data_IF_995235381540
#
_entry.id   IF_995235381540
#
_cell.length_a   1.000
_cell.length_b   1.000
_cell.length_c   1.000
_cell.angle_alpha   90.00
_cell.angle_beta   90.00
_cell.angle_gamma   90.00
#
_symmetry.space_group_name_H-M   'P 1'
#
loop_
_entity.id
_entity.type
_entity.pdbx_description
1 polymer ?
#
# COMPACT_ATOMS: atom_id res chain seq x y z
N UNK A 1 -59.34 26.68 22.99
CA UNK A 1 -60.13 27.66 22.40
C UNK A 1 -58.97 28.80 22.56
N UNK A 2 -57.94 28.82 21.31
CA UNK A 2 -56.90 29.55 20.03
C UNK A 2 -56.81 31.12 20.42
N UNK A 3 -56.02 31.71 19.94
CA UNK A 3 -54.69 31.42 19.32
C UNK A 3 -54.22 32.67 18.40
N UNK A 4 -52.68 33.05 18.78
CA UNK A 4 -51.70 33.54 17.93
C UNK A 4 -51.62 35.46 18.02
N UNK A 5 -50.71 36.06 17.94
CA UNK A 5 -49.80 36.08 16.88
C UNK A 5 -48.18 37.00 17.05
N UNK A 6 -47.38 36.62 16.71
CA UNK A 6 -46.30 37.12 15.38
C UNK A 6 -45.39 38.25 15.68
N UNK A 7 -43.86 38.00 15.77
CA UNK A 7 -43.10 38.92 14.98
C UNK A 7 -42.01 39.23 16.71
N UNK A 8 -40.36 39.35 16.47
CA UNK A 8 -39.69 38.70 15.76
C UNK A 8 -37.72 39.52 16.26
N UNK A 9 -37.02 38.68 16.94
CA UNK A 9 -35.26 39.07 17.00
C UNK A 9 -35.22 40.16 17.58
N UNK A 10 -33.68 39.64 18.40
CA UNK A 10 -32.91 40.56 18.24
C UNK A 10 -31.49 40.21 19.24
N UNK A 11 -31.41 38.76 19.46
CA UNK A 11 -30.05 38.13 19.96
C UNK A 11 -28.96 38.09 19.29
N UNK A 12 -28.08 38.55 18.87
CA UNK A 12 -26.74 38.59 18.29
C UNK A 12 -25.90 37.89 19.54
N UNK A 13 -25.97 36.63 18.70
CA UNK A 13 -24.69 35.31 19.36
C UNK A 13 -23.74 35.48 18.12
N UNK A 14 -22.81 36.60 18.18
CA UNK A 14 -21.82 36.21 17.46
C UNK A 14 -20.73 34.83 17.83
N UNK A 15 -20.86 33.94 16.96
CA UNK A 15 -19.57 32.86 17.29
C UNK A 15 -18.55 33.37 17.30
N UNK A 16 -17.58 33.44 18.08
CA UNK A 16 -15.84 33.48 18.52
C UNK A 16 -15.39 32.63 17.16
N UNK A 17 -15.02 33.87 16.74
CA UNK A 17 -14.08 33.65 15.38
C UNK A 17 -13.00 33.30 15.57
N UNK A 18 -12.46 31.55 14.91
CA UNK A 18 -11.69 30.30 15.37
C UNK A 18 -10.13 31.39 15.14
N UNK A 19 -9.36 31.75 16.41
CA UNK A 19 -8.46 32.69 16.54
C UNK A 19 -7.29 32.52 15.12
N UNK A 20 -7.09 31.13 14.73
CA UNK A 20 -6.07 30.90 13.74
C UNK A 20 -6.75 30.84 12.01
N UNK A 21 -6.31 31.43 11.21
CA UNK A 21 -6.93 31.37 10.03
C UNK A 21 -5.96 30.41 9.05
N UNK A 22 -5.89 30.08 8.34
CA UNK A 22 -4.86 29.09 7.83
C UNK A 22 -3.95 29.89 7.26
N UNK A 23 -2.73 29.42 7.52
CA UNK A 23 -1.48 30.39 6.89
C UNK A 23 -1.09 30.57 5.21
N UNK A 24 -2.02 29.63 4.52
CA UNK A 24 -1.97 29.52 3.21
C UNK A 24 -2.90 30.20 2.31
N UNK A 25 -4.63 30.09 2.80
CA UNK A 25 -5.55 30.73 2.28
C UNK A 25 -5.84 31.65 2.63
N UNK A 26 -5.37 32.38 4.10
CA UNK A 26 -5.38 33.25 4.99
C UNK A 26 -7.20 33.42 5.37
N UNK A 27 -7.65 32.35 5.05
CA UNK A 27 -9.31 32.19 5.71
C UNK A 27 -9.51 30.99 7.04
N UNK A 28 -10.67 30.83 7.33
CA UNK A 28 -10.81 29.80 8.35
C UNK A 28 -10.72 28.35 8.01
N UNK A 29 -9.89 27.61 8.61
CA UNK A 29 -9.44 26.30 8.23
C UNK A 29 -10.56 25.26 7.87
N UNK A 30 -10.83 25.04 6.56
CA UNK A 30 -12.02 23.74 6.15
C UNK A 30 -11.21 22.63 6.23
N UNK A 31 -11.51 21.69 6.59
CA UNK A 31 -10.95 20.07 6.75
C UNK A 31 -9.38 20.33 7.15
N UNK A 32 -9.34 20.19 8.60
CA UNK A 32 -8.18 20.35 9.19
C UNK A 32 -7.08 19.43 9.37
N UNK A 33 -6.11 19.48 8.83
CA UNK A 33 -4.85 18.89 8.55
C UNK A 33 -3.48 19.49 9.26
N UNK A 34 -2.93 18.26 9.32
CA UNK A 34 -1.54 18.75 10.04
C UNK A 34 -0.28 17.81 9.54
N UNK A 35 0.90 18.57 9.49
CA UNK A 35 1.82 18.13 9.07
C UNK A 35 2.55 16.94 10.50
N UNK A 36 3.30 16.15 10.29
CA UNK A 36 3.38 14.51 11.37
C UNK A 36 4.63 15.24 11.57
N UNK A 37 5.97 16.18 11.83
CA UNK A 37 7.22 16.20 12.70
C UNK A 37 6.61 17.61 12.84
N UNK A 38 6.17 18.72 12.77
CA UNK A 38 5.92 19.82 13.18
C UNK A 38 4.31 20.49 13.59
N UNK A 39 3.28 19.36 13.36
CA UNK A 39 1.85 19.83 13.89
C UNK A 39 1.29 20.66 13.79
N UNK A 40 1.96 21.74 12.84
CA UNK A 40 1.32 22.93 12.02
C UNK A 40 0.37 22.71 11.21
N UNK A 41 -1.08 23.52 11.65
CA UNK A 41 -2.55 23.28 11.14
C UNK A 41 -2.41 23.81 9.49
N UNK A 42 -3.25 23.36 8.40
CA UNK A 42 -3.90 23.95 7.70
C UNK A 42 -5.01 23.46 7.18
N UNK A 43 -5.38 23.77 5.96
CA UNK A 43 -6.80 23.59 5.25
C UNK A 43 -5.82 22.20 4.38
N UNK A 44 -6.85 21.01 4.43
CA UNK A 44 -6.04 20.01 3.74
C UNK A 44 -5.93 20.31 2.19
N UNK A 45 -6.72 20.54 1.52
CA UNK A 45 -6.27 20.88 0.17
C UNK A 45 -5.67 22.26 -0.16
N UNK A 46 -5.15 22.82 0.88
CA UNK A 46 -3.98 24.16 1.09
C UNK A 46 -2.53 23.33 1.05
N UNK A 47 -2.71 22.75 2.08
CA UNK A 47 -0.89 22.03 2.35
C UNK A 47 -1.09 20.76 1.11
N UNK A 48 -1.90 20.16 0.46
CA UNK A 48 -1.60 19.48 -0.66
C UNK A 48 -1.31 20.11 -1.88
N UNK A 49 -2.07 21.27 -2.16
CA UNK A 49 -1.76 22.47 -3.27
C UNK A 49 -0.09 23.24 -3.45
N UNK A 50 0.18 23.12 -1.89
CA UNK A 50 1.51 23.66 -1.47
C UNK A 50 2.73 22.17 -1.61
N UNK A 51 2.25 20.84 -1.38
CA UNK A 51 3.30 20.06 -1.57
C UNK A 51 3.51 19.85 -3.47
N UNK A 52 2.67 19.86 -4.06
CA UNK A 52 2.38 19.89 -5.88
C UNK A 52 3.56 21.63 -6.38
N UNK A 53 3.34 22.43 -5.79
CA UNK A 53 3.90 23.77 -6.19
C UNK A 53 5.39 23.59 -5.45
N UNK A 54 5.42 23.11 -4.51
CA UNK A 54 6.71 22.89 -3.88
C UNK A 54 7.97 21.76 -4.52
N UNK A 55 7.07 20.67 -5.28
CA UNK A 55 7.53 19.76 -5.40
C UNK A 55 7.97 19.61 -6.89
N UNK A 56 7.19 20.91 -7.81
CA UNK A 56 7.47 21.36 -9.26
C UNK A 56 8.77 22.18 -9.41
N UNK A 57 9.09 23.24 -8.07
CA UNK A 57 10.46 24.04 -8.29
C UNK A 57 11.21 23.52 -7.74
N UNK A 58 11.48 22.01 -7.51
CA UNK A 58 12.51 21.22 -7.20
C UNK A 58 12.62 20.04 -7.85
N UNK A 59 14.39 20.39 -8.66
CA UNK A 59 14.78 19.43 -10.13
C UNK A 59 14.72 18.25 -9.43
N UNK A 60 14.58 17.64 -8.18
CA UNK A 60 14.17 16.23 -7.96
C UNK A 60 13.07 15.97 -6.72
N UNK A 61 12.47 14.86 -7.79
CA UNK A 61 11.58 14.64 -6.32
C UNK A 61 11.33 14.55 -5.23
N UNK A 62 11.13 15.53 -3.92
CA UNK A 62 11.45 14.84 -2.56
C UNK A 62 10.63 14.34 -1.92
N UNK A 63 10.92 13.25 -0.88
CA UNK A 63 9.86 12.45 -0.51
C UNK A 63 9.32 12.95 0.88
N UNK A 64 9.55 14.00 0.51
CA UNK A 64 9.48 15.21 1.88
C UNK A 64 9.02 16.68 1.49
N UNK A 65 8.13 16.86 2.31
CA UNK A 65 7.60 18.50 2.51
C UNK A 65 8.29 19.88 3.42
N UNK A 66 8.87 20.70 2.96
CA UNK A 66 8.89 21.56 4.24
C UNK A 66 7.73 22.07 4.38
N UNK A 67 7.80 22.56 5.58
CA UNK A 67 6.47 23.23 6.02
C UNK A 67 6.29 24.43 5.61
N UNK A 68 5.24 25.13 5.34
CA UNK A 68 5.63 26.62 4.87
C UNK A 68 5.77 27.82 6.11
N UNK A 69 5.43 27.35 7.87
CA UNK A 69 5.74 28.31 8.53
C UNK A 69 6.73 28.14 9.35
N UNK A 70 7.10 26.72 9.28
CA UNK A 70 8.47 26.63 10.53
C UNK A 70 9.70 26.42 9.67
N UNK A 71 9.46 25.56 8.48
CA UNK A 71 10.31 25.37 7.32
C UNK A 71 10.96 23.60 7.60
N UNK A 72 10.48 22.87 8.71
CA UNK A 72 10.76 22.09 9.21
C UNK A 72 10.52 20.52 8.48
N UNK A 73 10.89 19.42 7.90
CA UNK A 73 10.94 18.81 6.97
C UNK A 73 9.51 18.09 7.48
N UNK A 74 8.87 17.31 6.70
CA UNK A 74 7.36 16.86 7.22
C UNK A 74 7.36 15.59 6.14
N UNK A 75 7.21 14.50 6.09
CA UNK A 75 7.04 13.21 5.51
C UNK A 75 5.59 12.90 4.70
N UNK A 76 5.09 13.44 5.53
CA UNK A 76 3.10 13.27 5.59
C UNK A 76 2.35 14.55 5.91
N UNK A 77 0.95 14.06 5.59
CA UNK A 77 -0.29 15.12 6.18
C UNK A 77 -1.47 14.22 7.31
N UNK A 78 -1.52 14.48 8.09
CA UNK A 78 -2.28 14.06 9.07
C UNK A 78 -3.54 14.81 8.83
N UNK A 79 -4.89 14.12 8.58
CA UNK A 79 -6.33 14.64 8.17
C UNK A 79 -7.44 13.64 8.94
N UNK A 80 -8.24 14.44 8.69
CA UNK A 80 -9.50 13.36 8.93
C UNK A 80 -10.29 13.06 10.44
N UNK A 81 -9.57 13.43 11.18
CA UNK A 81 -9.17 13.24 12.62
C UNK A 81 -10.99 12.95 13.35
N UNK A 82 -11.21 12.06 13.66
CA UNK A 82 -12.63 12.24 14.30
C UNK A 82 -12.71 12.07 15.89
N UNK A 83 -11.76 12.08 15.93
CA UNK A 83 -11.47 11.17 17.88
C UNK A 83 -10.70 10.03 17.97
N UNK A 84 -11.22 8.94 17.34
CA UNK A 84 -10.63 7.52 17.19
C UNK A 84 -10.17 6.84 16.34
N UNK A 85 -9.99 7.61 15.33
CA UNK A 85 -9.40 7.45 13.67
C UNK A 85 -8.38 8.32 12.96
N UNK A 86 -7.60 8.82 12.19
CA UNK A 86 -7.02 9.45 11.68
C UNK A 86 -6.59 9.08 10.06
N UNK A 87 -6.90 9.66 8.82
CA UNK A 87 -5.77 8.99 8.07
C UNK A 87 -4.58 10.31 7.38
N UNK A 88 -3.57 9.67 7.05
CA UNK A 88 -2.16 9.78 7.05
C UNK A 88 -1.74 9.43 5.01
N UNK A 89 -1.40 10.99 4.71
CA UNK A 89 -0.97 11.34 3.10
C UNK A 89 0.26 11.27 3.09
N UNK A 90 1.02 10.02 2.55
CA UNK A 90 2.79 10.37 2.59
C UNK A 90 3.01 11.13 1.39
N UNK A 91 4.08 12.11 1.30
CA UNK A 91 4.81 12.45 0.39
C UNK A 91 5.03 11.86 -0.85
N UNK A 92 4.38 10.84 -1.76
CA UNK A 92 5.32 9.93 -2.58
C UNK A 92 6.37 10.73 -2.95
N UNK A 93 7.31 9.72 -3.02
CA UNK A 93 8.16 9.76 -3.75
C UNK A 93 7.99 9.86 -5.36
N UNK A 94 8.43 10.62 -6.34
CA UNK A 94 8.06 10.67 -8.21
C UNK A 94 8.59 9.22 -8.25
N UNK A 95 7.76 8.40 -8.67
CA UNK A 95 8.59 6.97 -8.93
C UNK A 95 9.32 6.96 -9.87
N UNK A 96 9.87 7.87 -10.62
CA UNK A 96 11.11 8.12 -11.35
C UNK A 96 12.63 7.99 -11.04
N UNK A 97 12.86 7.90 -9.73
CA UNK A 97 13.80 7.95 -9.47
C UNK A 97 14.33 7.57 -7.91
N UNK A 98 13.98 6.39 -6.98
CA UNK A 98 14.71 6.16 -6.23
C UNK A 98 15.27 4.21 -5.91
N UNK A 99 16.11 4.31 -5.91
CA UNK A 99 17.05 3.52 -6.05
C UNK A 99 16.51 2.00 -5.02
N UNK A 100 16.24 2.42 -4.27
CA UNK A 100 15.59 1.85 -2.95
C UNK A 100 14.14 0.42 -3.45
N UNK A 101 13.64 0.59 -4.24
CA UNK A 101 12.78 -0.23 -4.31
C UNK A 101 12.57 -0.74 -6.06
N UNK A 102 13.33 -1.67 -5.78
CA UNK A 102 14.06 -2.69 -7.42
C UNK A 102 12.62 -2.53 -8.44
N UNK A 103 12.65 -2.62 -9.37
CA UNK A 103 11.50 -3.99 -10.20
C UNK A 103 10.58 -4.70 -9.82
N UNK A 104 11.11 -5.33 -9.30
CA UNK A 104 10.77 -6.29 -8.17
C UNK A 104 9.68 -5.77 -7.54
N UNK A 105 9.96 -5.13 -6.63
CA UNK A 105 9.06 -4.46 -5.46
C UNK A 105 7.81 -4.10 -6.19
N UNK A 106 8.34 -3.39 -7.47
CA UNK A 106 6.93 -2.47 -7.84
C UNK A 106 6.10 -3.64 -8.65
N UNK A 107 6.68 -4.46 -9.75
CA UNK A 107 5.97 -5.58 -10.15
C UNK A 107 5.31 -6.55 -9.04
N UNK A 108 5.76 -6.66 -7.71
CA UNK A 108 5.25 -7.67 -6.66
C UNK A 108 4.01 -6.92 -6.42
N UNK A 109 4.21 -5.65 -5.80
CA UNK A 109 2.86 -4.51 -5.02
C UNK A 109 1.04 -4.54 -6.69
N UNK A 110 1.91 -4.53 -8.00
CA UNK A 110 1.05 -5.01 -9.12
C UNK A 110 0.02 -5.98 -8.58
N UNK A 111 0.71 -7.28 -8.25
CA UNK A 111 0.50 -8.59 -8.14
C UNK A 111 -0.93 -8.87 -6.73
N UNK A 112 -0.52 -7.75 -5.64
CA UNK A 112 -1.67 -7.52 -4.83
C UNK A 112 -3.01 -7.36 -5.02
N UNK A 113 -2.87 -6.54 -6.30
CA UNK A 113 -4.15 -5.79 -6.87
C UNK A 113 -4.50 -6.47 -8.27
N UNK A 114 -3.63 -7.38 -8.37
CA UNK A 114 -3.90 -8.67 -9.49
C UNK A 114 -5.01 -10.00 -9.26
N UNK A 115 -6.00 -10.39 -9.40
CA UNK A 115 -6.55 -11.54 -9.15
C UNK A 115 -5.20 -12.90 -9.86
N UNK A 116 -5.29 -13.62 -8.56
CA UNK A 116 -3.98 -14.86 -8.80
C UNK A 116 -4.73 -15.73 -9.42
N UNK A 117 -6.15 -15.83 -9.57
CA UNK A 117 -6.43 -17.05 -10.76
C UNK A 117 -6.76 -18.25 -10.28
N UNK A 118 -6.07 -19.32 -11.24
CA UNK A 118 -6.10 -20.95 -10.67
C UNK A 118 -4.62 -21.30 -10.65
N UNK A 119 -3.87 -20.07 -9.50
CA UNK A 119 -2.88 -20.28 -9.16
C UNK A 119 -2.33 -21.15 -8.06
N UNK A 120 -3.65 -21.41 -7.34
CA UNK A 120 -3.13 -22.15 -6.40
C UNK A 120 -3.26 -23.71 -6.79
N UNK A 121 -4.13 -23.92 -7.83
CA UNK A 121 -4.20 -25.64 -8.39
C UNK A 121 -2.85 -25.97 -8.71
N UNK A 122 -2.45 -24.74 -9.78
CA UNK A 122 -1.44 -25.01 -10.15
C UNK A 122 0.38 -25.35 -9.59
N UNK A 123 0.09 -24.68 -8.13
CA UNK A 123 0.96 -25.11 -7.39
C UNK A 123 0.62 -25.59 -6.27
N UNK A 124 -0.02 -26.50 -6.58
CA UNK A 124 -0.99 -27.84 -5.89
C UNK A 124 -0.96 -27.48 -4.10
N UNK A 125 -1.53 -26.50 -3.70
CA UNK A 125 -1.51 -25.99 -2.26
C UNK A 125 -1.89 -27.10 -1.36
N UNK A 126 -3.01 -27.47 -1.86
CA UNK A 126 -3.67 -28.84 -0.99
C UNK A 126 -2.72 -30.26 -0.78
N UNK A 127 -1.73 -30.39 -1.86
CA UNK A 127 -0.63 -31.08 -1.81
C UNK A 127 0.54 -30.83 -0.52
N UNK A 128 1.08 -29.94 -0.72
CA UNK A 128 1.60 -29.39 0.11
C UNK A 128 1.27 -29.09 1.83
N UNK A 129 -0.33 -29.27 1.98
CA UNK A 129 -0.54 -29.24 3.39
C UNK A 129 -0.75 -30.67 3.61
N UNK A 130 -0.92 -31.85 2.61
CA UNK A 130 -1.42 -33.64 3.29
C UNK A 130 -0.26 -33.72 2.90
N UNK A 131 0.88 -33.80 2.24
CA UNK A 131 2.10 -33.75 2.68
C UNK A 131 3.13 -33.40 3.77
N UNK A 132 2.78 -32.94 4.41
CA UNK A 132 3.77 -32.28 5.73
C UNK A 132 4.36 -31.45 5.07
N UNK A 133 4.74 -30.88 4.39
CA UNK A 133 5.81 -30.01 4.32
C UNK A 133 6.07 -28.83 4.70
N UNK A 134 4.97 -28.04 5.53
CA UNK A 134 4.95 -27.39 6.37
C UNK A 134 5.70 -27.10 7.91
N UNK A 135 6.03 -28.31 7.82
CA UNK A 135 7.19 -28.75 9.04
C UNK A 135 8.92 -28.52 8.51
N UNK A 136 8.98 -28.23 7.21
CA UNK A 136 10.31 -28.17 7.00
C UNK A 136 10.61 -26.83 6.83
N UNK A 137 11.85 -26.09 6.93
CA UNK A 137 12.00 -24.75 6.80
C UNK A 137 12.17 -23.48 5.70
N UNK A 138 11.44 -23.04 5.30
CA UNK A 138 11.98 -22.44 4.01
C UNK A 138 13.26 -21.07 4.11
N UNK A 139 14.06 -21.63 3.74
CA UNK A 139 15.26 -20.79 3.68
C UNK A 139 15.05 -19.14 2.78
N UNK A 140 14.08 -19.05 1.98
CA UNK A 140 13.70 -17.91 1.02
C UNK A 140 12.65 -17.46 1.75
N UNK A 141 11.93 -17.48 2.82
CA UNK A 141 11.16 -17.17 3.66
C UNK A 141 11.37 -15.90 4.18
N UNK A 142 12.26 -15.56 4.78
CA UNK A 142 13.10 -14.33 5.27
C UNK A 142 12.95 -12.92 4.19
N UNK A 143 13.60 -13.78 3.40
CA UNK A 143 13.93 -12.35 2.63
C UNK A 143 12.66 -12.41 1.56
N UNK A 144 11.95 -13.36 1.70
CA UNK A 144 10.13 -13.14 1.12
C UNK A 144 9.15 -12.44 1.81
N UNK A 145 9.23 -12.44 2.87
CA UNK A 145 8.80 -11.59 4.22
C UNK A 145 9.44 -10.03 3.72
N UNK A 146 10.40 -9.46 3.93
CA UNK A 146 10.97 -8.58 3.64
C UNK A 146 10.59 -7.94 2.51
N UNK A 147 10.84 -8.77 1.33
CA UNK A 147 10.28 -7.72 0.14
C UNK A 147 8.53 -7.75 -0.14
N UNK A 148 7.89 -8.47 0.18
CA UNK A 148 6.44 -8.31 0.47
C UNK A 148 6.53 -7.38 1.54
N UNK A 149 6.80 -6.78 2.38
CA UNK A 149 6.73 -5.56 3.73
C UNK A 149 6.82 -4.55 2.94
N UNK A 150 8.30 -4.39 2.22
CA UNK A 150 8.68 -3.47 1.50
C UNK A 150 7.36 -3.07 0.84
N UNK A 151 7.06 -3.76 -0.09
CA UNK A 151 6.49 -3.58 -1.37
C UNK A 151 4.80 -3.29 -0.94
N UNK A 152 4.45 -3.81 0.53
CA UNK A 152 3.14 -3.31 0.66
C UNK A 152 3.02 -2.13 1.56
N UNK A 153 4.19 -1.71 2.62
CA UNK A 153 4.12 -0.68 3.31
C UNK A 153 4.97 0.53 2.68
N UNK A 154 6.20 0.11 1.59
CA UNK A 154 6.63 1.11 1.06
C UNK A 154 7.43 1.89 2.06
N UNK A 155 8.09 1.24 3.07
CA UNK A 155 9.46 1.27 3.72
C UNK A 155 10.67 0.86 3.77
N UNK A 156 11.21 1.32 3.87
CA UNK A 156 13.01 0.36 3.81
C UNK A 156 12.95 -0.52 5.02
N UNK A 157 12.76 0.12 6.00
CA UNK A 157 13.45 -0.78 7.44
C UNK A 157 11.90 -1.45 7.96
N UNK A 158 11.87 -2.60 7.99
CA UNK A 158 10.68 -3.42 7.88
C UNK A 158 11.14 -4.77 8.37
N UNK A 159 12.59 -4.99 9.35
CA UNK A 159 12.92 -5.82 10.00
C UNK A 159 12.14 -6.25 11.28
N UNK A 160 12.02 -5.74 12.43
CA UNK A 160 11.35 -5.66 13.27
C UNK A 160 9.90 -6.73 12.79
N UNK A 161 9.44 -5.82 11.88
CA UNK A 161 8.16 -6.64 11.32
C UNK A 161 8.34 -8.06 10.53
N UNK A 162 8.86 -8.32 10.39
CA UNK A 162 9.70 -9.29 9.05
C UNK A 162 9.63 -10.19 10.31
N UNK A 163 11.04 -9.83 10.94
CA UNK A 163 11.32 -11.28 12.63
C UNK A 163 9.96 -11.44 13.27
N UNK A 164 9.02 -10.54 13.66
CA UNK A 164 7.94 -10.43 14.00
C UNK A 164 6.95 -11.78 13.44
N UNK A 165 6.99 -11.76 12.18
CA UNK A 165 6.10 -12.46 11.48
C UNK A 165 6.19 -13.49 11.65
N UNK A 166 8.06 -13.97 10.95
CA UNK A 166 8.72 -15.04 10.71
C UNK A 166 8.93 -15.60 12.20
N UNK A 167 8.99 -15.14 13.24
CA UNK A 167 8.56 -15.64 14.85
C UNK A 167 7.47 -16.44 14.99
N UNK A 168 6.63 -15.62 14.65
CA UNK A 168 5.55 -16.50 14.85
C UNK A 168 5.16 -17.80 13.74
N UNK A 169 5.34 -17.53 12.50
CA UNK A 169 5.91 -18.97 11.58
C UNK A 169 6.25 -19.97 12.26
N UNK A 170 7.60 -19.33 12.85
CA UNK A 170 8.63 -20.96 13.62
C UNK A 170 8.11 -21.29 14.69
N UNK A 171 7.22 -20.20 15.57
CA UNK A 171 6.64 -20.96 16.87
C UNK A 171 5.57 -21.97 16.31
N UNK A 172 4.66 -21.99 15.40
CA UNK A 172 3.74 -22.65 14.57
C UNK A 172 4.22 -23.81 14.47
N UNK A 173 5.55 -23.64 13.27
CA UNK A 173 6.08 -24.63 12.47
C UNK A 173 6.45 -26.07 14.15
N UNK A 174 6.92 -25.26 15.51
CA UNK A 174 7.37 -26.30 16.53
C UNK A 174 6.04 -26.59 17.32
N UNK A 175 5.12 -26.15 17.47
CA UNK A 175 4.39 -26.50 17.97
C UNK A 175 3.42 -27.67 17.02
N UNK A 176 3.49 -27.47 15.78
CA UNK A 176 3.09 -28.86 15.20
C UNK A 176 4.14 -29.45 14.98
N UNK A 177 5.07 -29.93 15.20
CA UNK A 177 5.93 -30.58 15.28
C UNK A 177 5.82 -31.72 16.85
N UNK A 178 5.78 -30.96 17.45
CA UNK A 178 4.94 -32.04 18.85
C UNK A 178 3.22 -32.19 18.95
N UNK A 179 2.70 -31.83 17.68
CA UNK A 179 1.15 -32.08 18.01
C UNK A 179 0.59 -33.35 16.97
N UNK A 180 0.74 -35.00 17.71
CA UNK A 180 0.58 -35.87 16.27
C UNK A 180 -0.42 -35.99 15.98
N UNK A 181 -1.91 -35.66 16.32
CA UNK A 181 -3.13 -35.98 15.59
C UNK A 181 -4.07 -34.62 15.00
N UNK A 182 -3.49 -33.67 14.42
CA UNK A 182 -3.90 -32.85 13.97
C UNK A 182 -4.20 -32.69 12.23
N UNK A 183 -5.65 -32.38 11.66
CA UNK A 183 -5.72 -32.40 10.10
C UNK A 183 -4.86 -31.34 9.48
N UNK A 184 -4.94 -31.26 8.12
CA UNK A 184 -4.23 -30.36 7.20
C UNK A 184 -5.18 -29.06 7.53
N UNK A 185 -6.31 -29.23 7.22
CA UNK A 185 -7.54 -28.15 7.08
C UNK A 185 -7.40 -27.43 8.43
N UNK A 186 -7.22 -28.28 9.41
CA UNK A 186 -6.91 -27.29 10.64
C UNK A 186 -5.63 -26.30 11.13
N UNK A 187 -4.40 -27.25 10.43
CA UNK A 187 -3.42 -26.73 10.71
C UNK A 187 -3.16 -25.54 9.55
N UNK A 188 -3.46 -25.35 8.45
CA UNK A 188 -3.86 -24.62 7.58
C UNK A 188 -4.78 -23.63 8.03
N UNK A 189 -5.82 -23.60 8.85
CA UNK A 189 -6.35 -22.31 9.37
C UNK A 189 -5.35 -21.76 10.60
N UNK A 190 -5.43 -22.62 11.65
CA UNK A 190 -4.11 -21.89 12.46
C UNK A 190 -3.28 -20.79 11.88
N UNK A 191 -2.38 -21.50 10.91
CA UNK A 191 -2.06 -20.55 10.36
C UNK A 191 -2.20 -19.06 9.31
N UNK A 192 -3.32 -19.34 9.14
CA UNK A 192 -4.00 -18.13 8.62
C UNK A 192 -4.60 -17.03 9.50
N UNK A 193 -5.44 -17.77 10.85
CA UNK A 193 -5.82 -16.60 11.87
C UNK A 193 -4.35 -16.19 12.43
N UNK A 194 -2.73 -16.64 12.61
CA UNK A 194 -1.88 -16.04 13.86
C UNK A 194 -1.51 -15.18 12.51
N UNK A 195 -1.44 -15.71 11.41
CA UNK A 195 -0.62 -14.81 10.45
C UNK A 195 -1.62 -13.47 10.51
N UNK A 196 -2.08 -13.36 9.76
CA UNK A 196 -2.95 -12.51 10.03
C UNK A 196 -3.51 -11.58 11.25
N UNK A 197 -3.51 -12.22 12.07
CA UNK A 197 -3.47 -11.66 13.65
C UNK A 197 -2.43 -10.71 13.85
N UNK A 198 -1.02 -11.32 13.46
CA UNK A 198 0.29 -10.73 13.99
C UNK A 198 0.71 -9.27 12.87
N UNK A 199 -0.11 -9.81 11.24
CA UNK A 199 0.25 -8.81 10.15
C UNK A 199 -0.65 -7.64 10.62
N UNK A 200 -1.58 -8.01 10.66
CA UNK A 200 -3.12 -6.92 10.61
C UNK A 200 -2.89 -5.34 10.99
N UNK A 201 -2.05 -5.01 12.16
CA UNK A 201 -1.59 -3.71 12.70
C UNK A 201 -1.37 -2.89 11.45
N UNK A 202 -0.01 -3.68 10.27
CA UNK A 202 0.79 -3.17 9.44
C UNK A 202 0.06 -3.21 8.02
N UNK A 203 -0.41 -4.10 8.05
CA UNK A 203 -1.26 -4.42 6.55
C UNK A 203 -2.35 -4.40 6.31
N UNK A 204 -3.03 -3.97 7.33
CA UNK A 204 -5.01 -3.18 7.23
C UNK A 204 -5.39 -3.92 6.73
N UNK A 205 -6.09 -3.32 5.52
CA UNK A 205 -6.93 -4.38 4.37
C UNK A 205 -6.33 -5.15 3.01
N UNK A 206 -5.07 -5.04 3.53
CA UNK A 206 -4.03 -6.23 2.34
C UNK A 206 -3.46 -7.73 2.97
N UNK A 207 -3.84 -7.42 4.16
CA UNK A 207 -3.81 -8.58 5.35
C UNK A 207 -4.21 -9.89 4.57
N UNK A 208 -5.71 -9.98 4.17
CA UNK A 208 -5.97 -11.59 3.98
C UNK A 208 -5.29 -11.60 2.50
N UNK A 209 -4.76 -10.91 1.32
CA UNK A 209 -4.37 -11.49 0.24
C UNK A 209 -2.91 -11.35 0.88
N UNK A 210 -2.16 -11.10 1.33
CA UNK A 210 -0.92 -11.49 2.33
C UNK A 210 -0.92 -12.75 2.63
N UNK A 211 -1.84 -13.31 3.43
CA UNK A 211 -1.99 -14.20 3.96
C UNK A 211 -1.86 -15.83 2.60
N UNK A 212 -2.66 -15.35 1.76
CA UNK A 212 -3.12 -16.25 0.61
C UNK A 212 -1.37 -15.90 -0.30
N UNK A 213 -1.26 -14.99 -0.58
CA UNK A 213 0.11 -15.16 -0.71
C UNK A 213 1.22 -15.93 -0.11
N UNK A 214 1.31 -15.68 1.02
CA UNK A 214 2.33 -16.27 2.17
C UNK A 214 2.19 -18.02 1.75
N UNK A 215 0.56 -18.65 1.26
CA UNK A 215 0.42 -19.41 1.46
C UNK A 215 0.98 -20.77 0.36
N UNK A 216 0.75 -19.22 -0.87
CA UNK A 216 1.19 -20.05 -1.97
C UNK A 216 2.61 -19.80 -2.32
N UNK A 217 2.94 -19.33 -1.79
CA UNK A 217 5.04 -19.12 -1.77
C UNK A 217 5.34 -20.45 -1.20
N UNK A 218 5.02 -20.78 0.26
CA UNK A 218 5.49 -21.79 1.01
C UNK A 218 5.08 -23.23 0.41
N UNK A 219 3.74 -22.92 -0.49
CA UNK A 219 3.77 -24.53 -1.20
C UNK A 219 4.15 -24.23 -2.50
N UNK A 220 4.78 -23.27 -3.34
CA UNK A 220 5.54 -23.73 -4.29
C UNK A 220 6.96 -24.63 -3.83
N UNK A 221 7.74 -23.99 -2.85
CA UNK A 221 8.74 -24.29 -2.69
C UNK A 221 9.74 -24.45 -3.03
N UNK A 222 9.41 -22.82 -4.27
CA UNK A 222 10.68 -21.92 -4.78
C UNK A 222 11.33 -20.75 -4.02
N UNK A 223 12.44 -20.54 -5.08
CA UNK A 223 13.64 -19.28 -4.75
C UNK A 223 12.16 -18.42 -5.25
N UNK A 224 12.79 -17.22 -4.89
CA UNK A 224 12.28 -15.71 -5.02
C UNK A 224 11.63 -15.76 -6.25
N UNK A 225 12.86 -16.01 -6.99
CA UNK A 225 12.99 -15.42 -8.49
C UNK A 225 12.16 -16.51 -9.25
N UNK A 226 12.00 -17.92 -8.73
CA UNK A 226 11.81 -18.89 -9.50
C UNK A 226 10.11 -19.03 -9.00
N UNK A 227 9.63 -18.09 -8.38
CA UNK A 227 8.43 -17.86 -7.98
C UNK A 227 7.28 -16.86 -8.99
N UNK A 228 8.39 -16.04 -9.04
CA UNK A 228 8.08 -14.84 -9.74
C UNK A 228 7.92 -14.61 -11.02
N UNK A 229 8.48 -16.10 -11.73
CA UNK A 229 8.69 -16.68 -12.91
C UNK A 229 7.20 -16.97 -13.13
N UNK A 230 7.16 -18.31 -12.74
CA UNK A 230 5.69 -19.00 -12.61
C UNK A 230 4.81 -17.84 -12.63
N UNK A 231 4.07 -16.92 -11.91
CA UNK A 231 3.27 -15.59 -11.79
C UNK A 231 3.69 -14.97 -12.65
N UNK A 232 4.69 -14.60 -13.61
CA UNK A 232 4.78 -13.68 -14.95
C UNK A 232 4.30 -14.57 -15.68
N UNK A 233 4.66 -15.69 -16.00
CA UNK A 233 3.71 -16.49 -16.81
C UNK A 233 2.30 -16.82 -16.81
N UNK A 234 1.79 -17.36 -15.77
CA UNK A 234 0.97 -16.94 -15.12
C UNK A 234 0.04 -15.96 -16.09
N UNK A 235 0.16 -14.40 -15.36
CA UNK A 235 -0.34 -13.54 -15.84
C UNK A 235 -0.42 -12.77 -17.45
N UNK A 236 0.75 -13.99 -17.94
CA UNK A 236 0.89 -13.38 -19.57
C UNK A 236 1.80 -11.98 -19.21
N UNK A 237 2.22 -11.51 -18.43
CA UNK A 237 3.18 -10.46 -18.41
C UNK A 237 5.02 -10.75 -19.15
N UNK A 238 4.69 -10.36 -20.58
CA UNK A 238 6.00 -10.45 -21.27
C UNK A 238 7.02 -9.77 -20.55
N UNK A 239 8.45 -10.57 -20.34
CA UNK A 239 9.71 -10.23 -19.93
C UNK A 239 10.08 -9.29 -21.07
N UNK A 240 9.80 -7.90 -20.90
CA UNK A 240 10.89 -7.35 -21.82
C UNK A 240 12.33 -7.33 -21.48
N UNK A 241 12.62 -8.55 -22.39
CA UNK A 241 14.43 -8.63 -22.18
C UNK A 241 15.50 -7.73 -22.97
N UNK A 242 15.50 -6.88 -22.15
CA UNK A 242 16.37 -5.93 -22.74
C UNK A 242 17.93 -6.50 -22.74
N UNK A 243 17.90 -7.56 -23.74
CA UNK A 243 19.23 -7.60 -24.46
C UNK A 243 19.31 -8.13 -25.53
N UNK A 244 20.37 -7.49 -26.17
CA UNK A 244 21.08 -7.12 -27.73
C UNK A 244 20.68 -8.19 -28.85
N UNK A 245 20.01 -8.02 -30.02
CA UNK A 245 20.97 -8.23 -31.20
C UNK A 245 19.76 -7.81 -32.59
N UNK A 246 20.50 -6.96 -33.02
CA UNK A 246 20.18 -6.64 -34.53
C UNK A 246 19.46 -7.21 -35.30
N UNK A 247 18.28 -7.16 -36.18
CA UNK A 247 17.94 -6.77 -37.34
C UNK A 247 16.83 -6.53 -38.10
N UNK A 248 17.26 -5.38 -38.66
CA UNK A 248 16.17 -4.76 -40.02
C UNK A 248 15.08 -5.46 -40.32
N UNK A 249 13.83 -5.05 -39.72
CA UNK A 249 13.03 -4.93 -41.29
C UNK A 249 11.54 -4.19 -40.58
N UNK A 250 10.94 -3.18 -41.67
CA UNK A 250 9.69 -2.27 -41.38
C UNK A 250 8.63 -3.87 -41.25
N UNK A 251 7.38 -2.91 -40.28
CA UNK A 251 6.27 -2.97 -41.04
C UNK A 251 4.96 -2.38 -39.85
N UNK A 252 4.46 -1.24 -39.72
CA UNK A 252 3.52 -0.48 -39.03
C UNK A 252 2.36 -1.14 -39.14
N UNK A 253 2.00 -1.85 -38.11
CA UNK A 253 0.21 -2.71 -38.03
C UNK A 253 0.27 -2.16 -36.43
N UNK A 254 -0.50 -0.57 -36.36
CA UNK A 254 -1.42 -0.20 -35.14
C UNK A 254 -2.28 -1.60 -35.15
N UNK A 255 -2.55 -1.76 -33.72
CA UNK A 255 -3.26 -3.27 -33.38
C UNK A 255 -3.69 -2.63 -31.57
N UNK A 256 -5.12 -3.05 -31.09
CA UNK A 256 -5.43 -2.39 -30.13
C UNK A 256 -5.19 -2.60 -29.07
N UNK A 257 -5.21 -1.21 -27.87
CA UNK A 257 -5.01 -1.75 -26.36
C UNK A 257 -6.28 -2.47 -25.82
N UNK A 258 -5.77 -3.54 -25.33
CA UNK A 258 -6.86 -4.38 -24.59
C UNK A 258 -6.59 -4.56 -23.28
N UNK A 259 -7.22 -3.61 -22.52
CA UNK A 259 -7.19 -3.56 -20.72
C UNK A 259 -6.43 -4.63 -20.36
N UNK A 260 -5.28 -4.04 -19.64
CA UNK A 260 -4.33 -3.72 -18.54
C UNK A 260 -5.32 -3.62 -17.32
N UNK A 261 -5.39 -3.97 -16.03
CA UNK A 261 -5.90 -4.11 -15.07
C UNK A 261 -5.37 -2.53 -14.52
N UNK A 262 -6.21 -1.64 -14.58
CA UNK A 262 -5.96 -0.31 -13.55
C UNK A 262 -5.68 -0.91 -12.11
N UNK A 263 -4.09 -0.72 -12.11
CA UNK A 263 -3.88 -1.11 -10.40
C UNK A 263 -4.09 0.86 -9.98
N UNK A 264 -4.89 1.06 -8.84
CA UNK A 264 -5.71 2.13 -8.22
C UNK A 264 -4.30 2.19 -7.71
N UNK A 265 -3.71 3.41 -8.54
CA UNK A 265 -3.11 4.21 -8.23
C UNK A 265 -4.35 5.65 -7.26
N UNK A 266 -3.78 5.76 -6.19
CA UNK A 266 -4.79 6.58 -5.30
C UNK A 266 -4.37 8.03 -6.09
N UNK A 267 -5.49 8.39 -6.78
CA UNK A 267 -5.84 9.89 -7.23
C UNK A 267 -4.58 10.49 -8.11
N UNK A 268 -4.76 10.49 -9.43
CA UNK A 268 -4.94 11.63 -10.31
C UNK A 268 -6.50 11.35 -10.98
N UNK A 269 -7.10 12.65 -11.07
CA UNK A 269 -7.86 13.31 -11.53
C UNK A 269 -7.29 14.35 -12.69
N UNK A 270 -6.88 13.34 -13.51
CA UNK A 270 -6.47 14.11 -15.36
C UNK A 270 -7.76 13.07 -15.98
N UNK A 271 -9.06 13.98 -16.63
CA UNK A 271 -8.63 15.46 -17.48
C UNK A 271 -10.03 15.29 -17.73
N UNK A 272 -10.13 16.88 -18.21
CA UNK A 272 -10.41 17.65 -19.37
C UNK A 272 -11.24 18.43 -19.58
N UNK A 273 -10.94 20.23 -20.17
CA UNK A 273 -11.09 20.39 -21.28
C UNK A 273 -10.86 21.77 -21.30
N UNK A 274 -9.76 22.79 -21.46
CA UNK A 274 -10.03 23.93 -22.21
C UNK A 274 -10.50 23.40 -24.03
N UNK A 275 -11.71 24.02 -23.63
CA UNK A 275 -12.05 24.86 -25.29
C UNK A 275 -13.14 26.05 -25.00
N UNK A 276 -12.04 27.05 -25.57
CA UNK A 276 -12.55 27.87 -26.19
C UNK A 276 -11.83 29.04 -25.79
#
# INVERSE_FOLDING_TARGET
MMAKDESLRGSSSDPNPNPNPCPICLSTVTQESYLDHCFHRFCYSCIIRWSNVSASKQLCAQSSLKCPLCKTQNFSIIHGYDGTSFQQHYFSKSVGNSEFFSEAHRYRLKCYYTEPGDLADKLHVSRYWKSRKYLQQNLFLPGWLRREIQALMQEEDVDIIMHHILGVIDSLRRDWLNKSRISSEMIQEELRMLVSEAVRPFLTGRTERFVKELELFLASGLSIDAFDKVYMKHLGWKVVDTSEEDDDDRHAEEEPLEHAPAVPYLYILDEDSDRN
#
